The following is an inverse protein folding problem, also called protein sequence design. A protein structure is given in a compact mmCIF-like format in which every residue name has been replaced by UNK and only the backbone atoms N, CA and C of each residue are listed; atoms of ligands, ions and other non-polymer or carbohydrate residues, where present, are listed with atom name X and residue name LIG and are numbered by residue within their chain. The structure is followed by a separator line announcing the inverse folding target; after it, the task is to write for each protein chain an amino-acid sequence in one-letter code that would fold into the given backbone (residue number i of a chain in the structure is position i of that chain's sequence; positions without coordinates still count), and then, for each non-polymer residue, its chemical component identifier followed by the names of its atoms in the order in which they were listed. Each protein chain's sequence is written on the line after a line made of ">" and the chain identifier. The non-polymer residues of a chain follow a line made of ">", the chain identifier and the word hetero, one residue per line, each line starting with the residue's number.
data_IF_381009473618
#
_entry.id   IF_381009473618
#
_cell.length_a   1.000
_cell.length_b   1.000
_cell.length_c   1.000
_cell.angle_alpha   90.00
_cell.angle_beta   90.00
_cell.angle_gamma   90.00
#
_symmetry.space_group_name_H-M   'P 1'
#
loop_
_entity.id
_entity.type
_entity.pdbx_description
1 polymer ?
#
# COMPACT_ATOMS: atom_id res chain seq x y z
N UNK A 1 0.28 -46.45 16.13
CA UNK A 1 0.87 -45.64 16.26
C UNK A 1 0.19 -44.13 15.49
N UNK A 2 -0.12 -43.08 16.88
CA UNK A 2 -0.62 -41.74 16.95
C UNK A 2 0.29 -41.12 17.01
N UNK A 3 0.86 -39.95 16.27
CA UNK A 3 1.68 -38.79 16.57
C UNK A 3 0.85 -38.09 16.86
N UNK A 4 1.29 -37.18 17.93
CA UNK A 4 0.61 -36.16 19.07
C UNK A 4 1.31 -35.16 17.94
N UNK A 5 0.72 -34.23 17.59
CA UNK A 5 1.10 -32.78 17.69
C UNK A 5 1.18 -31.96 18.64
N UNK A 6 1.95 -31.39 19.79
CA UNK A 6 1.94 -30.24 20.37
C UNK A 6 0.81 -29.06 20.40
N UNK A 7 -0.29 -29.58 21.03
CA UNK A 7 -1.30 -28.33 21.20
C UNK A 7 -1.15 -27.23 22.05
N UNK A 8 -0.23 -26.43 20.97
CA UNK A 8 0.22 -25.22 21.41
C UNK A 8 -0.97 -24.14 21.79
N UNK A 9 -1.48 -24.27 23.19
CA UNK A 9 -2.52 -23.92 23.60
C UNK A 9 -1.71 -21.90 23.79
N UNK A 10 -2.37 -21.24 22.99
CA UNK A 10 -2.03 -19.60 23.27
C UNK A 10 -2.78 -19.63 24.67
N UNK A 11 -2.38 -19.47 25.64
CA UNK A 11 -2.33 -19.07 27.12
C UNK A 11 -2.42 -17.58 27.09
N UNK A 12 -3.28 -17.10 26.90
CA UNK A 12 -3.76 -15.74 26.79
C UNK A 12 -3.73 -15.31 28.48
N UNK A 13 -2.43 -15.91 29.10
CA UNK A 13 -2.44 -14.11 30.56
C UNK A 13 -1.96 -13.23 30.22
N UNK A 14 -2.91 -12.16 30.86
CA UNK A 14 -2.85 -11.02 31.05
C UNK A 14 -1.69 -10.14 30.68
N UNK A 15 -1.52 -8.98 30.07
CA UNK A 15 -0.21 -8.18 30.24
C UNK A 15 0.17 -7.54 28.93
N UNK A 16 0.47 -8.35 27.87
CA UNK A 16 0.53 -7.85 26.36
C UNK A 16 -0.22 -6.65 25.73
N UNK A 17 0.20 -5.62 26.14
CA UNK A 17 -0.18 -4.33 25.01
C UNK A 17 0.50 -4.77 23.84
N UNK A 18 -0.84 -5.33 22.53
CA UNK A 18 -0.38 -5.34 21.74
C UNK A 18 0.42 -4.11 21.05
N UNK A 19 1.40 -4.33 20.72
CA UNK A 19 2.58 -2.66 20.13
C UNK A 19 1.73 -2.78 18.48
N UNK A 20 0.97 -1.39 18.37
CA UNK A 20 0.62 -0.85 17.07
C UNK A 20 1.68 -1.22 16.14
N UNK A 21 1.22 -2.18 14.91
CA UNK A 21 1.93 -2.19 14.09
C UNK A 21 2.48 -0.87 13.02
N UNK A 22 3.48 -0.78 13.24
CA UNK A 22 4.03 1.13 12.66
C UNK A 22 4.49 0.40 11.07
N UNK A 23 3.03 0.79 10.05
CA UNK A 23 3.58 0.73 8.94
C UNK A 23 4.36 1.53 8.32
N UNK A 24 5.32 1.73 7.94
CA UNK A 24 5.88 3.33 7.49
C UNK A 24 7.01 2.32 5.97
N UNK A 25 7.17 1.66 5.92
CA UNK A 25 7.64 1.28 4.37
C UNK A 25 6.93 -0.14 4.00
N UNK A 26 6.70 0.21 2.20
CA UNK A 26 5.43 -1.03 1.95
C UNK A 26 6.85 -1.42 0.59
N UNK A 27 6.63 -2.79 0.43
CA UNK A 27 6.93 -3.03 -0.75
C UNK A 27 5.77 -3.38 -1.73
N UNK A 28 6.27 -3.12 -3.15
CA UNK A 28 5.26 -3.29 -4.05
C UNK A 28 5.43 -4.41 -5.32
N UNK A 29 4.93 -5.33 -5.02
CA UNK A 29 4.79 -6.68 -5.70
C UNK A 29 4.38 -6.51 -6.95
N UNK A 30 4.89 -6.28 -8.44
CA UNK A 30 3.80 -5.92 -9.74
C UNK A 30 4.51 -6.72 -11.15
N UNK A 31 4.02 -6.96 -11.80
CA UNK A 31 4.47 -7.96 -13.42
C UNK A 31 4.90 -6.57 -13.58
N UNK A 32 6.03 -6.57 -14.84
CA UNK A 32 6.25 -5.23 -15.53
C UNK A 32 5.67 -4.37 -15.91
N UNK A 33 4.56 -5.32 -16.81
CA UNK A 33 3.56 -4.80 -17.13
C UNK A 33 2.72 -3.77 -16.33
N UNK A 34 2.78 -3.57 -15.09
CA UNK A 34 1.48 -3.01 -13.97
C UNK A 34 2.41 -1.64 -13.63
N UNK A 35 4.21 -1.58 -14.13
CA UNK A 35 4.56 -0.73 -13.57
C UNK A 35 4.33 1.02 -13.46
N UNK A 36 3.10 1.19 -14.16
CA UNK A 36 2.38 2.34 -14.25
C UNK A 36 1.51 2.13 -13.10
N UNK A 37 0.81 1.15 -12.45
CA UNK A 37 0.12 1.08 -11.22
C UNK A 37 0.73 0.72 -9.95
N UNK A 38 1.70 0.51 -9.88
CA UNK A 38 2.30 0.53 -8.88
C UNK A 38 3.64 1.91 -8.39
N UNK A 39 3.53 2.69 -9.94
CA UNK A 39 4.21 3.91 -9.75
C UNK A 39 2.61 4.61 -9.05
N UNK A 40 1.75 4.77 -9.73
CA UNK A 40 0.43 5.53 -8.93
C UNK A 40 0.46 5.18 -7.49
N UNK A 41 0.22 4.16 -7.43
CA UNK A 41 0.56 3.59 -5.61
C UNK A 41 1.47 4.08 -4.93
N UNK A 42 2.92 4.12 -5.49
CA UNK A 42 4.04 4.82 -4.95
C UNK A 42 3.49 6.32 -4.72
N UNK A 43 2.96 6.73 -5.44
CA UNK A 43 2.95 8.61 -5.61
C UNK A 43 1.94 8.24 -4.16
N UNK A 44 1.20 7.80 -4.37
CA UNK A 44 -0.34 8.42 -3.37
C UNK A 44 0.35 7.81 -1.89
N UNK A 45 1.16 6.40 -1.68
CA UNK A 45 1.29 6.26 -0.62
C UNK A 45 2.56 7.29 -0.10
N UNK A 46 3.50 8.08 -0.86
CA UNK A 46 4.78 8.87 -0.48
C UNK A 46 4.30 10.56 -0.13
N UNK A 47 2.60 10.52 -0.73
CA UNK A 47 2.13 11.72 0.22
C UNK A 47 1.96 11.49 1.52
N UNK A 48 1.56 10.26 1.82
CA UNK A 48 1.23 10.30 3.00
C UNK A 48 1.99 10.12 4.14
N UNK A 49 3.62 10.12 3.40
CA UNK A 49 4.67 10.00 4.23
C UNK A 49 5.14 8.28 4.26
N UNK A 50 4.64 7.42 3.37
CA UNK A 50 4.87 6.13 3.56
C UNK A 50 5.96 5.90 2.21
N UNK A 51 6.80 5.33 3.18
CA UNK A 51 8.10 4.81 1.94
C UNK A 51 7.31 3.84 0.78
N UNK A 52 7.90 3.77 -0.06
CA UNK A 52 7.51 2.71 -1.31
C UNK A 52 8.47 2.28 -1.54
N UNK A 53 8.89 0.98 -1.80
CA UNK A 53 9.69 0.17 -2.60
C UNK A 53 9.46 -1.05 -3.58
N UNK A 54 10.66 -1.27 -4.64
CA UNK A 54 9.94 -2.34 -5.63
C UNK A 54 11.53 -2.82 -5.96
N UNK A 55 11.73 -3.72 -6.85
CA UNK A 55 12.88 -4.32 -6.83
C UNK A 55 13.86 -3.13 -7.82
N UNK A 56 13.23 -2.61 -8.81
CA UNK A 56 14.23 -1.66 -9.75
C UNK A 56 14.41 -0.28 -8.99
N UNK A 57 13.59 0.30 -7.76
CA UNK A 57 13.56 1.86 -7.49
C UNK A 57 14.55 1.89 -6.49
N UNK A 58 15.17 2.71 -6.74
CA UNK A 58 16.18 3.63 -6.33
C UNK A 58 17.67 2.26 -5.78
N UNK A 59 17.67 1.02 -5.97
CA UNK A 59 18.69 -0.03 -4.90
C UNK A 59 20.29 0.22 -5.99
N UNK A 60 21.15 -0.08 -5.20
CA UNK A 60 22.47 -0.06 -5.47
C UNK A 60 22.42 -0.84 -6.57
N UNK A 61 23.41 -0.39 -7.58
CA UNK A 61 23.26 -1.48 -8.88
C UNK A 61 24.45 -3.00 -8.69
N UNK A 62 25.22 -2.70 -7.48
CA UNK A 62 26.21 -3.61 -7.38
C UNK A 62 25.82 -4.14 -6.49
N UNK A 63 24.08 -4.70 -6.48
CA UNK A 63 23.31 -5.86 -5.77
C UNK A 63 22.81 -6.48 -7.02
N UNK A 64 23.04 -7.69 -6.98
CA UNK A 64 21.74 -8.78 -8.09
C UNK A 64 20.46 -8.56 -7.50
N UNK A 65 19.43 -8.50 -8.81
CA UNK A 65 17.93 -9.04 -8.78
C UNK A 65 17.74 -9.17 -7.46
N UNK A 66 17.81 -10.52 -7.31
CA UNK A 66 17.59 -11.25 -6.37
C UNK A 66 17.93 -10.77 -5.08
N UNK A 67 18.93 -10.06 -4.43
CA UNK A 67 18.85 -9.63 -3.21
C UNK A 67 18.66 -8.49 -3.00
N UNK A 68 18.06 -7.45 -4.34
CA UNK A 68 17.57 -6.15 -4.05
C UNK A 68 16.24 -6.82 -3.61
N UNK A 69 15.44 -7.34 -4.40
CA UNK A 69 13.77 -7.99 -3.88
C UNK A 69 13.93 -8.41 -2.20
N UNK A 70 15.02 -9.27 -2.30
CA UNK A 70 14.73 -10.00 -0.82
C UNK A 70 14.69 -9.01 -0.08
N UNK A 71 16.32 -8.08 0.08
CA UNK A 71 16.19 -6.96 0.60
C UNK A 71 14.86 -5.82 1.21
N UNK A 72 14.67 -5.45 -0.51
CA UNK A 72 13.21 -4.33 -0.65
C UNK A 72 11.87 -4.89 0.62
N UNK A 73 11.74 -6.21 0.70
CA UNK A 73 10.75 -7.35 1.27
C UNK A 73 11.26 -7.40 2.96
N UNK A 74 12.36 -7.72 3.08
CA UNK A 74 12.74 -7.60 4.10
C UNK A 74 12.55 -6.31 5.22
N UNK A 75 13.08 -5.29 4.69
CA UNK A 75 12.96 -3.73 5.20
C UNK A 75 11.87 -3.55 4.71
N UNK A 76 10.53 -3.96 4.38
CA UNK A 76 8.96 -3.66 4.55
C UNK A 76 8.40 -3.97 5.92
N UNK A 77 7.58 -3.32 5.82
CA UNK A 77 6.14 -3.82 6.73
C UNK A 77 5.14 -4.35 6.37
N UNK A 78 4.80 -3.70 4.98
CA UNK A 78 4.20 -4.78 4.61
C UNK A 78 4.07 -4.94 2.78
N UNK A 79 3.76 -6.08 1.97
CA UNK A 79 3.74 -6.11 0.45
C UNK A 79 2.39 -6.04 0.65
N UNK A 80 2.34 -5.12 -0.98
CA UNK A 80 0.90 -4.88 -1.36
C UNK A 80 1.80 -5.84 -2.98
N UNK A 81 0.71 -6.91 -3.08
CA UNK A 81 0.36 -7.16 -4.42
C UNK A 81 -0.24 -7.05 -5.55
N UNK A 82 0.41 -6.37 -6.79
CA UNK A 82 -0.81 -6.09 -7.28
C UNK A 82 -0.90 -7.51 -8.53
N UNK A 83 -2.56 -8.08 -8.22
CA UNK A 83 -2.64 -8.96 -9.25
C UNK A 83 -3.67 -8.69 -9.90
N UNK A 84 -2.98 -8.35 -11.47
CA UNK A 84 -3.43 -7.89 -12.72
C UNK A 84 -3.39 -9.55 -13.65
N UNK A 85 -3.57 -9.43 -14.53
CA UNK A 85 -3.50 -11.14 -15.54
C UNK A 85 -2.16 -11.33 -15.54
N UNK A 86 -1.18 -10.04 -16.12
CA UNK A 86 -0.33 -10.11 -15.98
C UNK A 86 0.83 -10.31 -14.50
N UNK A 87 0.17 -10.19 -13.68
CA UNK A 87 0.46 -10.36 -12.07
C UNK A 87 0.09 -11.81 -11.96
N UNK A 88 -0.57 -12.27 -12.51
CA UNK A 88 -1.02 -13.71 -11.95
C UNK A 88 -0.48 -14.47 -12.48
N UNK A 89 0.27 -14.22 -13.78
CA UNK A 89 0.86 -15.03 -14.59
C UNK A 89 2.89 -14.95 -14.21
N UNK A 90 3.08 -13.76 -13.35
CA UNK A 90 4.37 -12.96 -13.55
C UNK A 90 5.23 -14.14 -12.18
N UNK A 91 6.03 -14.89 -12.93
CA UNK A 91 6.83 -15.95 -11.71
C UNK A 91 7.85 -15.27 -10.79
N UNK A 92 7.74 -13.59 -11.01
CA UNK A 92 8.85 -12.70 -9.90
C UNK A 92 7.43 -12.52 -9.32
N UNK A 93 6.25 -12.30 -9.39
CA UNK A 93 5.59 -11.55 -8.65
C UNK A 93 5.02 -13.42 -7.80
N UNK A 94 4.84 -14.38 -8.03
CA UNK A 94 5.30 -15.39 -7.57
C UNK A 94 6.12 -15.77 -6.32
N UNK A 95 7.58 -15.35 -6.89
CA UNK A 95 8.53 -15.62 -6.25
C UNK A 95 8.20 -14.33 -4.96
N UNK A 96 8.34 -13.37 -5.49
CA UNK A 96 8.26 -12.22 -4.23
C UNK A 96 7.07 -12.28 -3.01
N UNK A 97 5.98 -12.72 -3.59
CA UNK A 97 4.66 -13.52 -2.62
C UNK A 97 5.33 -14.48 -2.01
N UNK A 98 6.07 -15.85 -2.27
CA UNK A 98 6.61 -17.19 -1.47
C UNK A 98 7.27 -16.41 -0.86
N UNK A 99 8.34 -15.48 -0.77
CA UNK A 99 9.49 -14.98 -0.42
C UNK A 99 8.77 -14.64 1.12
N UNK A 100 7.90 -13.46 0.82
CA UNK A 100 6.96 -12.71 2.14
C UNK A 100 6.27 -13.64 2.88
N UNK A 101 5.80 -14.61 2.41
CA UNK A 101 5.09 -15.83 2.92
C UNK A 101 6.13 -16.54 4.07
N UNK A 102 6.79 -16.82 3.32
CA UNK A 102 8.18 -17.92 4.24
C UNK A 102 8.77 -17.42 5.01
N UNK A 103 8.63 -15.45 5.22
CA UNK A 103 9.06 -14.86 6.40
C UNK A 103 8.00 -14.13 7.75
N UNK A 104 6.81 -14.37 7.20
CA UNK A 104 5.13 -13.99 7.97
C UNK A 104 4.85 -12.28 7.81
N UNK A 105 5.52 -12.66 6.46
CA UNK A 105 5.04 -10.57 6.18
C UNK A 105 4.31 -10.39 5.76
N UNK A 106 3.03 -9.40 6.28
CA UNK A 106 2.21 -8.83 5.67
C UNK A 106 1.96 -8.62 4.34
N UNK A 107 0.84 -9.26 3.69
CA UNK A 107 0.36 -8.99 2.37
C UNK A 107 -0.72 -8.70 2.25
N UNK A 108 -1.07 -7.71 1.67
CA UNK A 108 -2.59 -7.40 0.89
C UNK A 108 -2.62 -7.50 -0.41
N UNK A 109 -3.32 -7.90 -0.88
CA UNK A 109 -3.54 -7.93 -2.23
C UNK A 109 -4.00 -7.09 -2.84
N UNK A 110 -3.80 -6.50 -4.33
CA UNK A 110 -4.69 -5.89 -4.75
C UNK A 110 -5.52 -6.79 -5.76
N UNK A 111 -6.39 -6.74 -6.53
CA UNK A 111 -6.75 -7.95 -7.40
C UNK A 111 -7.31 -7.38 -8.86
N UNK A 112 -7.04 -6.89 -9.91
CA UNK A 112 -8.01 -7.29 -10.74
C UNK A 112 -9.10 -7.86 -11.14
N UNK A 113 -10.63 -7.32 -11.52
CA UNK A 113 -11.33 -8.23 -11.86
C UNK A 113 -11.12 -8.35 -13.03
N UNK A 114 -11.80 -9.96 -12.48
CA UNK A 114 -11.34 -11.35 -13.51
C UNK A 114 -9.67 -11.90 -13.61
N UNK A 115 -9.25 -11.44 -12.97
CA UNK A 115 -7.80 -11.81 -12.09
C UNK A 115 -8.15 -13.27 -11.15
N UNK A 116 -6.85 -14.14 -10.81
CA UNK A 116 -6.98 -15.32 -9.98
C UNK A 116 -6.11 -14.67 -8.71
N UNK A 117 -5.96 -15.38 -7.72
CA UNK A 117 -4.69 -15.05 -6.53
C UNK A 117 -4.11 -15.86 -6.91
N UNK A 118 -2.68 -15.79 -6.68
CA UNK A 118 -1.65 -16.96 -6.65
C UNK A 118 -1.87 -17.84 -5.23
N UNK A 119 -1.95 -19.08 -5.78
CA UNK A 119 -2.27 -19.83 -4.57
C UNK A 119 -1.60 -19.92 -2.80
N UNK A 120 -0.46 -19.34 -2.88
CA UNK A 120 -0.20 -18.81 -1.65
C UNK A 120 -0.71 -17.73 -1.03
N UNK A 121 -1.77 -17.16 -1.51
CA UNK A 121 -2.58 -15.82 -0.92
C UNK A 121 -3.63 -15.91 -1.59
N UNK A 122 -4.30 -17.19 -2.13
CA UNK A 122 -5.77 -17.02 -2.14
C UNK A 122 -6.95 -17.33 -1.10
N UNK A 123 -6.90 -17.74 0.28
CA UNK A 123 -7.02 -17.43 1.38
C UNK A 123 -7.18 -15.94 1.77
N UNK A 124 -6.32 -15.25 1.26
CA UNK A 124 -6.11 -13.71 1.62
C UNK A 124 -7.84 -12.74 1.27
N UNK A 125 -8.63 -12.36 2.25
CA UNK A 125 -9.14 -11.10 1.16
C UNK A 125 -8.70 -10.11 0.70
N UNK A 126 -8.53 -9.92 -0.80
CA UNK A 126 -8.23 -9.13 -1.48
C UNK A 126 -8.97 -7.88 -1.96
N UNK A 127 -8.57 -6.84 -2.21
CA UNK A 127 -9.07 -5.21 -2.27
C UNK A 127 -9.64 -5.17 -4.03
N UNK A 128 -10.56 -5.71 -4.55
CA UNK A 128 -10.84 -5.70 -5.50
C UNK A 128 -10.38 -4.43 -6.52
N UNK A 129 -10.20 -4.28 -7.87
CA UNK A 129 -10.39 -3.30 -8.53
C UNK A 129 -10.33 -3.24 -10.29
N UNK A 130 -11.46 -2.66 -10.82
CA UNK A 130 -11.02 -2.17 -12.26
C UNK A 130 -10.11 -1.29 -12.67
N UNK A 131 -9.19 -1.37 -13.86
CA UNK A 131 -8.18 -0.37 -14.42
C UNK A 131 -8.73 1.17 -14.15
N UNK A 132 -10.12 1.44 -14.40
CA UNK A 132 -10.83 2.44 -14.24
C UNK A 132 -10.80 3.57 -12.85
N UNK A 133 -10.99 2.05 -12.07
CA UNK A 133 -11.15 2.75 -10.58
C UNK A 133 -9.90 2.29 -9.65
N UNK A 134 -8.79 1.98 -10.37
CA UNK A 134 -7.65 1.79 -9.43
C UNK A 134 -7.55 2.74 -8.23
N UNK A 135 -7.91 4.10 -8.38
CA UNK A 135 -7.69 5.17 -7.30
C UNK A 135 -8.60 4.49 -6.10
N UNK A 136 -10.05 4.01 -6.58
CA UNK A 136 -10.64 3.50 -5.14
C UNK A 136 -9.84 2.24 -4.50
N UNK A 137 -9.18 1.49 -4.93
CA UNK A 137 -8.44 0.45 -4.49
C UNK A 137 -7.31 1.04 -3.70
N UNK A 138 -6.61 2.19 -4.08
CA UNK A 138 -5.61 3.35 -3.32
C UNK A 138 -6.22 3.50 -2.15
N UNK A 139 -8.09 4.15 -2.09
CA UNK A 139 -8.22 4.34 -1.22
C UNK A 139 -8.66 3.70 0.19
N UNK A 140 -8.99 2.35 -0.53
CA UNK A 140 -9.46 1.57 0.22
C UNK A 140 -8.34 1.05 0.99
N UNK A 141 -6.98 0.68 0.48
CA UNK A 141 -5.74 0.49 1.02
C UNK A 141 -4.85 1.19 2.15
N UNK A 142 -5.32 2.68 1.47
CA UNK A 142 -5.15 3.46 2.58
C UNK A 142 -5.98 3.24 3.94
N UNK A 143 -7.30 3.20 4.11
CA UNK A 143 -8.36 2.86 5.00
C UNK A 143 -7.86 2.17 6.00
N UNK A 144 -7.55 0.90 5.09
CA UNK A 144 -6.90 -0.01 5.89
C UNK A 144 -5.58 0.18 6.73
N UNK A 145 -4.62 0.66 5.87
CA UNK A 145 -3.24 0.94 6.84
C UNK A 145 -3.32 1.98 7.68
N UNK A 146 -4.45 3.22 7.85
CA UNK A 146 -4.86 3.63 8.89
C UNK A 146 -5.00 3.04 9.85
N UNK A 147 -5.88 1.92 9.97
CA UNK A 147 -5.94 1.42 11.40
C UNK A 147 -5.11 0.23 11.81
N UNK A 148 -3.97 0.32 11.33
CA UNK A 148 -3.00 0.08 11.89
C UNK A 148 -1.49 0.85 12.55
N UNK A 149 -1.56 2.03 11.70
CA UNK A 149 -0.44 3.25 11.85
C UNK A 149 -1.01 4.49 11.98
N UNK A 150 -0.30 5.04 12.79
CA UNK A 150 -0.64 6.78 12.71
C UNK A 150 -0.33 7.56 11.34
N UNK A 151 -0.93 8.20 10.53
CA UNK A 151 -0.93 9.01 9.63
C UNK A 151 -1.11 10.14 9.79
N UNK A 152 -0.18 10.97 9.90
CA UNK A 152 -0.54 12.59 10.78
C UNK A 152 -0.59 13.67 9.82
N UNK A 153 0.43 13.59 8.46
CA UNK A 153 0.83 14.71 7.51
C UNK A 153 0.39 14.00 6.30
N UNK A 154 0.26 14.97 5.35
CA UNK A 154 -0.21 14.90 3.67
C UNK A 154 0.76 15.79 3.41
N UNK A 155 1.43 15.49 2.28
CA UNK A 155 2.14 16.39 1.22
C UNK A 155 1.17 16.84 0.31
N UNK A 156 1.14 17.88 -0.31
CA UNK A 156 0.23 18.10 -1.38
C UNK A 156 1.08 19.23 -2.27
N UNK A 157 1.06 18.75 -3.27
CA UNK A 157 2.19 19.84 -4.71
C UNK A 157 1.09 20.89 -5.01
N UNK A 158 1.14 22.15 -4.46
CA UNK A 158 0.20 22.90 -5.22
C UNK A 158 0.15 22.95 -6.85
N UNK A 159 -1.06 22.37 -7.62
CA UNK A 159 -1.12 22.71 -9.01
C UNK A 159 -0.97 23.76 -9.68
N UNK A 160 -1.25 24.99 -8.82
CA UNK A 160 -1.00 26.60 -9.12
C UNK A 160 0.20 27.24 -9.13
N UNK A 161 1.18 26.77 -8.21
CA UNK A 161 2.63 27.45 -7.93
C UNK A 161 3.69 26.46 -8.38
N UNK A 162 3.30 25.12 -8.33
CA UNK A 162 4.27 23.77 -8.31
C UNK A 162 4.93 23.86 -6.63
N UNK A 163 4.66 24.39 -5.63
CA UNK A 163 5.00 24.39 -4.47
C UNK A 163 4.42 23.15 -3.87
N UNK A 164 5.64 22.27 -2.97
CA UNK A 164 5.36 21.52 -2.26
C UNK A 164 5.10 22.22 -0.83
N UNK A 165 3.73 21.29 -0.34
CA UNK A 165 3.81 21.87 1.19
C UNK A 165 2.78 20.81 2.27
N UNK A 166 3.37 20.65 3.39
CA UNK A 166 2.77 19.66 4.16
C UNK A 166 1.66 20.27 5.10
N UNK A 167 0.95 19.31 5.22
CA UNK A 167 -0.76 19.93 6.15
C UNK A 167 -1.30 18.53 6.87
N UNK A 168 -2.11 18.65 7.70
CA UNK A 168 -2.50 17.53 8.76
C UNK A 168 -3.63 16.72 7.96
N UNK A 169 -3.17 15.31 7.79
CA UNK A 169 -4.11 14.39 7.28
C UNK A 169 -5.59 14.33 7.41
N UNK A 170 -6.43 15.02 6.67
CA UNK A 170 -7.70 14.96 7.28
C UNK A 170 -8.39 13.24 7.87
N UNK A 171 -9.21 13.25 9.02
CA UNK A 171 -9.74 12.33 9.90
C UNK A 171 -10.18 11.57 8.45
N UNK A 172 -10.20 9.88 8.93
CA UNK A 172 -10.20 9.08 8.33
C UNK A 172 -12.32 9.24 7.85
N UNK A 173 -13.33 9.65 9.02
CA UNK A 173 -14.71 10.41 8.72
C UNK A 173 -14.60 11.31 7.51
N UNK A 174 -14.08 12.22 7.90
CA UNK A 174 -13.72 13.49 6.50
C UNK A 174 -13.56 13.10 5.20
N UNK A 175 -12.63 11.57 5.80
CA UNK A 175 -12.38 11.12 3.85
C UNK A 175 -13.46 10.61 3.37
N UNK A 176 -13.83 9.36 4.45
CA UNK A 176 -15.38 8.64 4.12
C UNK A 176 -16.72 9.46 3.11
N UNK A 177 -16.78 11.01 3.98
CA UNK A 177 -17.84 11.50 3.59
C UNK A 177 -17.40 12.22 2.35
N UNK A 178 -16.49 12.39 2.11
CA UNK A 178 -15.92 13.57 1.00
C UNK A 178 -15.98 12.18 -0.20
N UNK A 179 -15.16 11.06 -0.19
CA UNK A 179 -15.44 9.78 -0.65
C UNK A 179 -17.24 9.53 -1.50
N UNK A 180 -17.67 9.66 -0.70
CA UNK A 180 -19.00 8.77 -0.62
C UNK A 180 -20.20 9.87 -1.44
N UNK A 181 -19.90 11.62 -0.78
CA UNK A 181 -20.04 12.54 -1.65
C UNK A 181 -20.09 13.14 -3.18
N UNK A 182 -18.37 12.10 -3.07
CA UNK A 182 -18.17 12.41 -4.83
C UNK A 182 -17.78 13.85 -4.53
N UNK A 183 -16.95 14.53 -3.24
CA UNK A 183 -16.64 15.64 -3.33
C UNK A 183 -14.99 15.37 -3.31
N UNK A 184 -14.31 16.63 -3.62
CA UNK A 184 -12.86 16.46 -2.90
C UNK A 184 -12.76 16.99 -1.16
N UNK A 185 -11.35 17.10 -0.98
CA UNK A 185 -11.03 17.45 0.46
C UNK A 185 -10.54 19.07 0.12
N UNK A 186 -11.29 20.14 0.78
CA UNK A 186 -10.80 21.30 0.07
C UNK A 186 -9.91 21.87 1.42
N UNK A 187 -8.51 22.34 0.73
CA UNK A 187 -7.38 23.04 1.71
C UNK A 187 -6.94 24.19 0.76
N UNK A 188 -6.00 25.21 1.49
CA UNK A 188 -5.34 26.03 0.50
C UNK A 188 -3.79 26.18 0.39
N UNK A 189 -3.36 26.86 -0.57
CA UNK A 189 -1.99 26.94 -1.04
C UNK A 189 -1.29 27.60 -0.29
N UNK A 190 -0.57 27.39 0.83
CA UNK A 190 0.29 28.16 1.99
C UNK A 190 1.33 29.41 1.03
N UNK A 191 1.72 28.76 -0.24
CA UNK A 191 2.37 30.07 -1.10
C UNK A 191 1.63 31.31 -1.86
N UNK A 192 0.86 30.47 -2.48
CA UNK A 192 0.13 31.52 -3.66
C UNK A 192 -1.08 31.82 -3.03
N UNK A 193 -1.94 31.11 -1.97
CA UNK A 193 -3.32 30.99 -1.33
C UNK A 193 -4.47 30.98 -2.08
N UNK A 194 -4.09 29.80 -3.27
CA UNK A 194 -5.28 29.37 -4.14
C UNK A 194 -5.67 28.21 -3.76
N UNK A 195 -7.34 28.08 -3.55
CA UNK A 195 -8.01 27.14 -3.53
C UNK A 195 -7.27 25.31 -4.11
N UNK A 196 -6.75 24.26 -3.19
CA UNK A 196 -6.94 23.00 -3.63
C UNK A 196 -7.65 21.99 -3.49
N UNK A 197 -8.38 21.66 -4.42
CA UNK A 197 -9.45 20.68 -4.18
C UNK A 197 -8.35 18.82 -4.25
N UNK A 198 -8.25 18.32 -3.12
CA UNK A 198 -7.27 17.10 -3.12
C UNK A 198 -8.70 15.68 -3.40
N UNK A 199 -8.08 14.81 -4.22
CA UNK A 199 -9.14 13.90 -4.42
C UNK A 199 -8.94 12.77 -3.28
N UNK A 200 -10.17 12.41 -2.30
CA UNK A 200 -10.20 11.73 -1.30
C UNK A 200 -9.29 10.14 -1.14
N UNK A 201 -9.65 9.91 -2.41
CA UNK A 201 -9.47 8.44 -2.60
C UNK A 201 -7.86 8.56 -3.04
N UNK A 202 -6.92 8.95 -3.87
CA UNK A 202 -5.14 9.01 -3.65
C UNK A 202 -4.57 10.04 -2.96
N UNK A 203 -5.20 11.28 -2.40
CA UNK A 203 -4.79 12.20 -1.96
C UNK A 203 -3.87 13.01 -3.25
N UNK A 204 -4.36 12.90 -4.33
CA UNK A 204 -3.77 13.72 -5.51
C UNK A 204 -4.75 15.22 -5.24
N UNK A 205 -4.13 16.46 -6.02
CA UNK A 205 -4.29 17.77 -6.24
C UNK A 205 -4.82 17.57 -7.40
N UNK A 206 -6.26 17.70 -7.35
CA UNK A 206 -7.58 17.94 -8.62
C UNK A 206 -6.69 19.03 -9.30
N UNK A 207 -6.64 18.96 -10.80
CA UNK A 207 -6.55 19.98 -11.59
C UNK A 207 -7.37 21.06 -12.26
#
# INVERSE_FOLDING_TARGET
>A
MAVSFPNRRLDYTAGNKCRPVMIGKIYISHAKADQHLAQSLAAALGRLGLESQWASFRQPAELGWAERVMYGIRSSDLLVALITEEGSLSRTVHQEIGFARGIDHLIVPLIEEGSELPFLIDHLTPIPFSPQRFPDAVGSLIRAIRAFTRLEWLRVSCPHCGEEMTQYLPTQDSVDRAWAGRTGLETMCSYCQKGITIDPRDFSPCR
#
